data_IF_659446390703
#
_entry.id   IF_659446390703
#
_cell.length_a   1.000
_cell.length_b   1.000
_cell.length_c   1.000
_cell.angle_alpha   90.00
_cell.angle_beta   90.00
_cell.angle_gamma   90.00
#
_symmetry.space_group_name_H-M   'P 1'
#
loop_
_entity.id
_entity.type
_entity.pdbx_description
1 polymer ?
#
# COMPACT_ATOMS: atom_id res chain seq x y z
N UNK A 1 15.76 1.10 -20.42
CA UNK A 1 14.89 0.51 -20.91
C UNK A 1 13.92 0.78 -20.15
N UNK A 2 11.89 1.06 -20.42
CA UNK A 2 11.18 1.49 -20.36
C UNK A 2 10.31 0.02 -19.81
N UNK A 3 9.98 -0.23 -18.71
CA UNK A 3 9.44 -1.66 -18.64
C UNK A 3 8.11 -1.47 -18.54
N UNK A 4 7.74 -1.70 -19.54
CA UNK A 4 5.91 -1.92 -19.94
C UNK A 4 5.66 -3.37 -19.36
N UNK A 5 4.10 -2.71 -18.60
CA UNK A 5 3.38 -3.63 -17.77
C UNK A 5 1.72 -3.67 -19.01
N UNK A 6 2.10 -3.89 -19.96
CA UNK A 6 0.83 -4.37 -20.93
C UNK A 6 0.48 -5.54 -20.25
N UNK A 7 -1.05 -5.83 -20.65
CA UNK A 7 -1.67 -6.91 -19.48
C UNK A 7 -1.44 -7.22 -18.20
N UNK A 8 -0.78 -6.51 -17.23
CA UNK A 8 -0.72 -6.83 -15.90
C UNK A 8 -1.87 -5.77 -15.38
N UNK A 9 -2.99 -6.54 -15.04
CA UNK A 9 -3.91 -6.44 -14.24
C UNK A 9 -3.66 -6.05 -12.40
N UNK A 10 -3.84 -4.73 -11.66
CA UNK A 10 -3.33 -4.24 -10.22
C UNK A 10 -4.67 -3.85 -9.76
N UNK A 11 -4.79 -4.64 -8.83
CA UNK A 11 -5.45 -3.48 -7.43
C UNK A 11 -4.74 -2.84 -6.40
N UNK A 12 -5.64 -1.41 -6.26
CA UNK A 12 -4.46 -0.60 -5.44
C UNK A 12 -5.16 -0.29 -4.32
N UNK A 13 -5.36 -0.83 -2.98
CA UNK A 13 -5.87 -0.04 -2.07
C UNK A 13 -5.64 1.73 -1.68
N UNK A 14 -6.76 2.02 -1.58
CA UNK A 14 -6.74 3.70 -1.08
C UNK A 14 -5.29 4.04 -2.38
N UNK A 15 -6.06 4.37 -3.24
CA UNK A 15 -5.36 5.20 -4.36
C UNK A 15 -5.55 6.43 -4.73
N UNK A 16 -6.22 6.79 -3.94
CA UNK A 16 -7.10 8.44 -4.35
C UNK A 16 -6.34 9.82 -3.79
N UNK A 17 -4.85 9.46 -3.43
CA UNK A 17 -4.28 10.37 -3.31
C UNK A 17 -2.75 9.84 -2.26
N UNK A 18 -1.92 10.46 -2.18
CA UNK A 18 -0.95 10.35 -1.40
C UNK A 18 0.40 8.91 -2.19
N UNK A 19 0.58 8.22 -1.42
CA UNK A 19 1.35 6.95 -1.81
C UNK A 19 0.36 6.43 -2.89
N UNK A 20 -0.84 5.80 -2.60
CA UNK A 20 -1.77 4.98 -3.60
C UNK A 20 -2.08 5.63 -4.63
N UNK A 21 -2.13 6.74 -4.49
CA UNK A 21 -2.22 7.61 -6.15
C UNK A 21 -0.82 7.92 -6.92
N UNK A 22 0.01 7.44 -6.35
CA UNK A 22 1.41 7.59 -7.09
C UNK A 22 1.99 6.73 -7.78
N UNK A 23 1.78 5.67 -6.62
CA UNK A 23 1.84 4.23 -7.50
C UNK A 23 0.96 4.07 -8.57
N UNK A 24 -0.25 4.00 -8.31
CA UNK A 24 -1.40 3.88 -9.73
C UNK A 24 -1.29 4.43 -10.76
N UNK A 25 -0.46 6.00 -10.46
CA UNK A 25 0.00 6.42 -11.56
C UNK A 25 0.81 6.17 -12.56
N UNK A 26 1.80 5.29 -11.79
CA UNK A 26 3.27 5.16 -12.13
C UNK A 26 2.98 3.42 -12.83
N UNK A 27 1.90 2.54 -12.26
CA UNK A 27 1.78 1.41 -12.79
C UNK A 27 0.84 1.46 -13.95
N UNK A 28 -0.20 2.89 -13.93
CA UNK A 28 -0.77 2.85 -15.52
C UNK A 28 -0.14 3.67 -16.68
N UNK A 29 0.65 4.46 -15.80
CA UNK A 29 1.41 4.95 -17.21
C UNK A 29 2.68 4.62 -17.43
N UNK A 30 2.85 3.17 -17.00
CA UNK A 30 4.00 1.78 -17.65
C UNK A 30 2.94 1.04 -18.51
N UNK A 31 1.81 1.07 -18.29
CA UNK A 31 0.36 0.53 -19.13
C UNK A 31 -0.28 -0.64 -18.53
N UNK A 32 -0.39 -0.79 -17.05
CA UNK A 32 -1.14 -1.41 -16.31
C UNK A 32 -2.61 -1.38 -16.32
N UNK A 33 -3.61 -1.98 -16.62
CA UNK A 33 -5.24 -2.24 -15.82
C UNK A 33 -4.86 -1.69 -14.54
N UNK A 34 -5.88 -0.58 -13.91
CA UNK A 34 -5.67 -0.12 -12.40
C UNK A 34 -6.50 -0.31 -11.99
N UNK A 35 -7.03 -1.26 -11.15
CA UNK A 35 -8.71 -0.57 -10.08
C UNK A 35 -7.79 0.19 -9.05
N UNK A 36 -8.16 1.98 -9.39
CA UNK A 36 -8.40 2.57 -8.37
C UNK A 36 -8.94 2.60 -7.22
N UNK A 37 -9.18 2.40 -5.91
CA UNK A 37 -9.96 2.27 -4.41
C UNK A 37 -9.99 3.01 -3.73
N UNK A 38 -10.80 3.28 -3.15
CA UNK A 38 -11.05 4.29 -1.52
C UNK A 38 -12.37 4.18 -1.21
N UNK A 39 -12.96 5.25 -0.02
CA UNK A 39 -14.04 5.30 0.39
C UNK A 39 -15.16 6.11 -0.40
N UNK A 40 -14.71 7.09 -0.95
CA UNK A 40 -15.23 8.16 -1.02
C UNK A 40 -15.60 7.91 -2.89
N UNK A 41 -17.23 7.49 -3.37
CA UNK A 41 -17.07 7.06 -4.97
C UNK A 41 -16.79 8.26 -5.48
N UNK A 42 -16.87 9.70 -5.36
CA UNK A 42 -16.64 11.05 -6.07
C UNK A 42 -15.26 10.73 -6.57
N UNK A 43 -14.48 10.85 -5.59
CA UNK A 43 -12.41 10.90 -5.23
C UNK A 43 -12.45 9.81 -5.91
N UNK A 44 -12.91 8.56 -6.03
CA UNK A 44 -12.55 7.26 -6.60
C UNK A 44 -12.77 7.52 -8.15
N UNK A 45 -13.85 7.90 -8.62
CA UNK A 45 -14.04 8.56 -10.08
C UNK A 45 -13.16 9.20 -11.01
N UNK A 46 -12.82 10.81 -9.97
CA UNK A 46 -12.03 11.79 -10.36
C UNK A 46 -10.67 10.89 -10.47
N UNK A 47 -10.35 10.06 -10.01
CA UNK A 47 -8.87 9.51 -9.74
C UNK A 47 -8.75 8.83 -11.06
N UNK A 48 -9.57 7.65 -11.13
CA UNK A 48 -9.36 6.82 -11.91
C UNK A 48 -9.93 7.45 -13.53
N UNK A 49 -10.53 8.18 -14.17
CA UNK A 49 -10.77 9.03 -15.07
C UNK A 49 -9.37 10.00 -15.22
N UNK A 50 -8.36 10.04 -14.04
CA UNK A 50 -7.08 10.92 -14.17
C UNK A 50 -6.16 10.28 -15.01
N UNK A 51 -6.53 8.89 -14.65
CA UNK A 51 -5.24 7.86 -15.26
C UNK A 51 -5.85 6.61 -16.48
N UNK A 52 -4.44 6.73 -17.12
CA UNK A 52 -5.02 5.52 -18.71
C UNK A 52 -5.13 4.27 -18.35
N UNK A 53 -6.38 3.66 -18.62
CA UNK A 53 -6.86 2.23 -18.43
C UNK A 53 -7.25 2.00 -17.21
N UNK A 54 -7.10 3.21 -16.09
CA UNK A 54 -7.54 2.66 -14.47
C UNK A 54 -9.26 2.64 -14.80
N UNK A 55 -9.48 1.74 -13.40
CA UNK A 55 -11.18 2.14 -12.96
C UNK A 55 -11.29 2.35 -11.97
N UNK A 56 -12.31 2.85 -11.34
CA UNK A 56 -12.75 3.16 -10.37
C UNK A 56 -13.44 2.14 -9.28
N UNK A 57 -12.95 1.47 -8.60
CA UNK A 57 -13.92 0.88 -7.27
C UNK A 57 -14.18 1.30 -6.05
N UNK A 58 -15.58 1.29 -5.37
CA UNK A 58 -15.47 1.97 -4.29
C UNK A 58 -14.95 0.69 -2.89
N UNK A 59 -14.46 0.68 -2.20
CA UNK A 59 -13.83 0.18 -1.49
C UNK A 59 -13.52 0.35 0.26
N UNK A 60 -14.32 0.24 1.40
CA UNK A 60 -14.20 0.22 2.86
C UNK A 60 -13.50 -1.32 3.08
N UNK A 61 -11.79 -1.05 3.26
CA UNK A 61 -10.92 -1.82 3.78
C UNK A 61 -11.21 -2.62 4.94
N UNK A 62 -11.95 -2.24 6.09
CA UNK A 62 -12.62 -2.16 7.22
C UNK A 62 -13.66 -3.32 7.21
N UNK A 63 -14.10 -3.22 5.99
CA UNK A 63 -15.70 -3.80 5.54
C UNK A 63 -15.72 -5.21 4.49
N UNK A 64 -15.91 -6.04 5.26
CA UNK A 64 -15.54 -7.72 4.48
C UNK A 64 -16.78 -7.48 3.22
N UNK A 65 -17.77 -6.71 3.00
CA UNK A 65 -18.24 -7.35 2.42
C UNK A 65 -18.19 -6.41 1.28
N UNK A 66 -18.03 -5.31 1.30
CA UNK A 66 -17.40 -3.90 0.63
C UNK A 66 -15.94 -4.56 -0.18
N UNK A 67 -15.05 -5.43 0.51
CA UNK A 67 -13.82 -6.05 0.29
C UNK A 67 -14.35 -6.99 -1.01
N UNK A 68 -15.05 -8.02 -0.51
CA UNK A 68 -15.60 -8.91 -1.15
C UNK A 68 -16.02 -8.74 -2.72
N UNK A 69 -16.94 -7.32 -2.69
CA UNK A 69 -17.71 -6.99 -3.89
C UNK A 69 -17.01 -5.84 -4.81
N UNK A 70 -15.41 -5.73 -3.84
CA UNK A 70 -14.85 -4.33 -4.59
C UNK A 70 -13.71 -5.71 -5.44
N UNK A 71 -13.23 -6.63 -4.77
CA UNK A 71 -12.23 -7.68 -5.54
C UNK A 71 -13.67 -8.51 -6.30
N UNK A 72 -14.95 -8.67 -6.38
CA UNK A 72 -15.47 -9.11 -7.43
C UNK A 72 -15.46 -8.43 -8.48
N UNK A 73 -15.61 -7.08 -8.18
CA UNK A 73 -15.50 -6.29 -9.89
C UNK A 73 -14.81 -6.18 -10.38
N UNK A 74 -13.47 -5.97 -9.58
CA UNK A 74 -11.87 -5.93 -10.30
C UNK A 74 -11.74 -7.51 -10.86
N UNK A 75 -12.07 -8.18 -10.85
CA UNK A 75 -11.27 -9.71 -10.92
C UNK A 75 -12.35 -9.84 -12.20
N UNK A 76 -13.23 -9.69 -12.39
CA UNK A 76 -14.69 -9.15 -13.41
C UNK A 76 -14.04 -8.72 -14.41
N UNK A 77 -13.92 -7.62 -14.07
CA UNK A 77 -13.45 -6.20 -15.10
C UNK A 77 -11.90 -6.56 -16.06
N UNK A 78 -11.37 -7.22 -15.42
CA UNK A 78 -10.02 -7.36 -15.98
C UNK A 78 -9.48 -8.53 -16.22
N UNK A 79 -10.49 -10.01 -15.64
CA UNK A 79 -10.17 -11.48 -15.60
C UNK A 79 -8.73 -11.87 -15.25
N UNK A 80 -8.82 -11.58 -14.13
CA UNK A 80 -7.80 -11.54 -12.97
C UNK A 80 -7.20 -10.77 -12.13
N UNK A 81 -6.45 -10.44 -11.34
CA UNK A 81 -5.41 -9.92 -10.89
C UNK A 81 -3.93 -10.18 -10.41
N UNK A 82 -2.59 -9.53 -11.24
CA UNK A 82 -1.48 -10.30 -11.35
C UNK A 82 -0.60 -9.48 -9.75
N UNK A 83 -1.30 -8.32 -9.54
CA UNK A 83 -0.50 -7.64 -8.43
C UNK A 83 -2.01 -6.74 -7.49
N UNK A 84 -1.56 -7.35 -6.03
CA UNK A 84 -2.34 -6.43 -5.05
C UNK A 84 -1.45 -5.51 -4.72
N UNK A 85 -1.74 -4.02 -4.39
CA UNK A 85 -0.54 -3.04 -3.97
C UNK A 85 -2.20 -2.56 -2.25
N UNK A 86 -1.31 -3.41 -0.77
CA UNK A 86 -2.04 -2.62 -0.05
C UNK A 86 -1.62 -1.71 0.72
N UNK A 87 -2.63 -0.42 0.19
CA UNK A 87 -1.78 0.81 0.35
C UNK A 87 -2.70 1.43 1.73
N UNK A 88 -4.28 1.20 1.33
CA UNK A 88 -4.84 2.02 2.92
C UNK A 88 -4.78 1.78 4.05
N UNK A 89 -4.86 3.20 4.24
CA UNK A 89 -4.21 3.24 5.73
C UNK A 89 -4.63 4.51 6.55
N UNK A 90 -4.79 4.64 7.64
CA UNK A 90 -5.42 6.10 8.55
C UNK A 90 -4.06 6.22 9.45
N UNK A 91 -3.41 7.99 9.11
CA UNK A 91 -1.85 8.09 10.35
C UNK A 91 -2.54 8.95 11.25
N UNK A 92 -1.50 9.43 12.31
CA UNK A 92 -1.78 10.00 13.56
C UNK A 92 -2.50 11.05 13.68
N UNK A 93 -3.17 11.62 12.06
CA UNK A 93 -3.79 12.86 12.70
C UNK A 93 -5.23 12.01 12.83
N UNK A 94 -5.21 11.16 12.70
CA UNK A 94 -6.57 10.13 12.83
C UNK A 94 -7.23 10.17 14.80
N UNK A 95 -6.07 10.85 15.47
CA UNK A 95 -5.70 10.55 17.10
C UNK A 95 -5.11 11.84 17.45
N UNK A 96 -4.00 12.84 17.19
CA UNK A 96 -3.29 13.96 16.86
C UNK A 96 -2.99 14.37 16.12
N UNK A 97 -3.91 15.54 15.25
CA UNK A 97 -3.25 16.17 14.52
C UNK A 97 -2.54 17.09 14.75
N UNK A 98 -1.50 17.25 15.57
CA UNK A 98 -0.20 18.21 16.27
C UNK A 98 0.70 16.90 16.40
N UNK A 99 0.38 15.62 15.89
CA UNK A 99 1.17 14.57 16.35
C UNK A 99 2.85 14.59 16.14
N UNK A 100 3.04 15.65 14.66
CA UNK A 100 4.70 16.13 14.82
C UNK A 100 5.18 16.84 15.77
N UNK A 101 4.76 17.81 16.36
CA UNK A 101 5.19 19.14 17.41
C UNK A 101 4.57 18.87 19.05
N UNK A 102 3.15 17.84 18.68
CA UNK A 102 3.13 17.69 20.25
C UNK A 102 3.03 16.48 20.38
N UNK A 103 3.85 15.17 21.04
CA UNK A 103 3.58 13.56 20.80
C UNK A 103 2.71 13.35 21.98
N UNK A 104 1.75 12.88 22.27
CA UNK A 104 0.47 12.27 22.84
C UNK A 104 0.96 11.09 23.28
N UNK A 105 1.32 10.60 24.78
CA UNK A 105 1.44 9.58 25.23
C UNK A 105 0.38 8.14 25.27
N UNK A 106 0.50 7.39 25.07
CA UNK A 106 -0.30 6.17 24.67
C UNK A 106 -1.38 6.13 25.26
N UNK A 107 -1.47 6.60 27.05
CA UNK A 107 -2.16 6.39 27.34
C UNK A 107 -3.82 7.50 27.61
N UNK A 108 -3.38 8.85 26.50
CA UNK A 108 -3.95 9.26 26.09
C UNK A 108 -4.79 8.99 24.78
N UNK A 109 -4.75 8.43 24.09
CA UNK A 109 -4.81 7.94 23.15
C UNK A 109 -6.82 7.68 23.14
N UNK A 110 -7.34 7.77 22.24
CA UNK A 110 -8.77 7.50 22.18
C UNK A 110 -8.83 5.92 21.52
N UNK A 111 -9.85 5.27 22.20
CA UNK A 111 -9.89 3.94 22.15
C UNK A 111 -10.82 3.82 20.61
N UNK A 112 -11.39 4.20 20.50
CA UNK A 112 -11.71 4.76 18.69
C UNK A 112 -10.88 4.83 17.93
N UNK A 113 -10.21 5.88 18.07
CA UNK A 113 -9.35 6.20 17.01
C UNK A 113 -8.64 4.85 16.94
N UNK A 114 -8.04 4.44 18.39
CA UNK A 114 -6.84 3.25 17.98
C UNK A 114 -7.52 2.16 17.12
N UNK A 115 -8.60 1.81 17.68
CA UNK A 115 -9.68 0.68 16.61
C UNK A 115 -9.52 1.33 15.20
N UNK A 116 -10.01 2.30 14.95
CA UNK A 116 -9.77 2.76 12.94
C UNK A 116 -8.42 2.67 12.61
N UNK A 117 -7.44 2.94 13.36
CA UNK A 117 -6.20 2.67 12.83
C UNK A 117 -6.07 1.53 12.52
N UNK A 118 -6.33 0.64 13.57
CA UNK A 118 -6.04 -0.83 13.78
C UNK A 118 -6.77 -1.42 12.30
N UNK A 119 -7.95 -1.41 12.18
CA UNK A 119 -8.97 -1.96 11.29
C UNK A 119 -8.59 -1.21 10.28
N UNK A 120 -7.77 -0.59 9.60
CA UNK A 120 -7.73 0.07 8.16
C UNK A 120 -6.11 -0.29 8.21
N UNK A 121 -5.81 -0.05 8.74
CA UNK A 121 -4.07 -0.50 8.64
C UNK A 121 -3.59 -1.89 8.80
N UNK A 122 -4.13 -2.77 9.52
CA UNK A 122 -3.83 -4.02 9.86
C UNK A 122 -4.92 -5.00 9.10
N UNK A 123 -5.88 -4.62 9.90
CA UNK A 123 -7.09 -5.86 9.73
C UNK A 123 -7.66 -5.02 8.47
N UNK A 124 -7.58 -4.28 7.51
CA UNK A 124 -8.06 -4.27 6.11
C UNK A 124 -7.02 -4.88 5.30
N UNK A 125 -5.73 -4.79 5.69
CA UNK A 125 -4.39 -5.49 4.71
C UNK A 125 -4.92 -7.02 4.73
N UNK A 126 -5.21 -7.89 5.71
CA UNK A 126 -5.51 -9.03 6.06
C UNK A 126 -6.53 -9.53 5.52
N UNK A 127 -7.98 -8.71 5.13
CA UNK A 127 -9.34 -8.75 4.64
C UNK A 127 -8.95 -8.83 3.21
N UNK A 128 -8.12 -7.69 2.30
CA UNK A 128 -8.23 -7.62 1.33
C UNK A 128 -7.26 -9.11 0.80
N UNK A 129 -6.26 -9.15 1.36
CA UNK A 129 -5.26 -10.62 1.05
C UNK A 129 -5.78 -11.54 1.35
N UNK A 130 -7.04 -11.65 2.25
CA UNK A 130 -7.50 -13.71 2.43
C UNK A 130 -8.66 -13.31 1.17
N UNK A 131 -8.98 -12.25 0.72
CA UNK A 131 -10.04 -12.51 -0.50
C UNK A 131 -9.63 -12.47 -1.69
N UNK A 132 -8.22 -12.00 -2.09
CA UNK A 132 -7.16 -12.10 -3.43
C UNK A 132 -6.36 -13.17 -3.37
N UNK A 133 -6.05 -13.46 -2.46
CA UNK A 133 -4.86 -14.67 -2.80
C UNK A 133 -5.28 -15.75 -3.20
N UNK A 134 -6.40 -16.39 -2.20
CA UNK A 134 -6.78 -17.67 -2.96
C UNK A 134 -6.88 -18.00 -4.61
N UNK A 135 -7.45 -16.43 -4.50
CA UNK A 135 -7.94 -16.53 -6.62
C UNK A 135 -6.54 -16.18 -7.09
N UNK A 136 -5.53 -16.13 -6.64
CA UNK A 136 -4.15 -15.92 -7.21
C UNK A 136 -3.58 -17.21 -7.47
N UNK A 137 -3.70 -17.95 -6.49
CA UNK A 137 -3.28 -19.30 -6.17
C UNK A 137 -4.10 -20.10 -7.29
N UNK A 138 -5.20 -20.02 -7.58
CA UNK A 138 -6.27 -20.85 -8.76
C UNK A 138 -5.72 -20.40 -9.84
N UNK A 139 -5.35 -18.89 -9.79
CA UNK A 139 -4.59 -18.58 -11.13
C UNK A 139 -3.41 -18.71 -11.99
N UNK A 140 -2.63 -19.59 -10.59
CA UNK A 140 -1.54 -20.28 -10.53
C UNK A 140 -0.30 -19.00 -10.81
N UNK A 141 -1.04 -17.74 -10.19
CA UNK A 141 0.49 -16.52 -10.56
C UNK A 141 -0.31 -15.09 -9.40
N UNK A 142 0.70 -14.78 -8.49
CA UNK A 142 0.21 -13.28 -8.24
C UNK A 142 1.18 -13.01 -7.46
N UNK A 143 1.27 -11.47 -6.99
CA UNK A 143 2.06 -10.68 -6.02
C UNK A 143 1.57 -9.98 -5.36
N UNK A 144 1.48 -10.11 -3.92
CA UNK A 144 1.06 -8.96 -2.98
C UNK A 144 2.39 -7.82 -2.60
N UNK A 145 2.13 -6.67 -2.40
CA UNK A 145 3.22 -5.80 -1.88
C UNK A 145 2.30 -5.36 -0.64
N UNK A 146 2.74 -4.91 0.31
CA UNK A 146 2.38 -4.67 1.36
C UNK A 146 3.26 -3.33 1.71
N UNK A 147 2.35 -2.05 2.38
CA UNK A 147 2.99 -0.60 1.96
C UNK A 147 3.85 -0.70 3.63
N UNK A 148 4.69 -0.31 4.08
CA UNK A 148 4.69 0.19 5.39
C UNK A 148 5.73 0.78 5.83
N UNK A 149 6.27 1.38 6.70
CA UNK A 149 7.19 2.15 7.23
C UNK A 149 8.44 2.01 7.62
N UNK A 150 9.26 2.97 8.15
CA UNK A 150 10.60 2.63 8.44
C UNK A 150 10.16 2.12 10.65
N UNK A 151 11.16 1.22 10.51
CA UNK A 151 10.94 0.56 12.15
C UNK A 151 11.50 1.85 13.52
N UNK A 152 11.87 2.86 13.07
CA UNK A 152 11.75 4.15 13.80
C UNK A 152 10.89 4.66 13.81
N UNK A 153 10.10 5.13 13.00
CA UNK A 153 8.76 4.93 12.86
C UNK A 153 7.82 4.04 13.85
N UNK A 154 7.76 2.78 13.73
CA UNK A 154 7.24 1.77 14.44
C UNK A 154 6.83 1.74 15.74
N UNK A 155 8.02 2.33 16.30
CA UNK A 155 8.40 2.73 17.86
C UNK A 155 8.71 3.76 17.88
N UNK A 156 8.44 4.64 17.50
CA UNK A 156 8.23 6.27 17.66
C UNK A 156 7.44 6.97 18.61
N UNK A 157 7.40 7.50 19.82
CA UNK A 157 7.36 8.03 21.14
C UNK A 157 6.15 9.06 20.29
N UNK A 158 4.79 8.25 20.91
CA UNK A 158 3.86 9.30 20.65
C UNK A 158 2.79 9.11 19.30
N UNK A 159 3.37 7.84 18.75
CA UNK A 159 2.72 7.33 17.43
C UNK A 159 2.31 5.95 17.53
N UNK A 160 1.25 5.83 19.10
CA UNK A 160 0.25 4.91 19.12
C UNK A 160 -0.96 5.91 18.36
N UNK A 161 -1.61 5.32 17.69
CA UNK A 161 -1.76 3.16 17.13
C UNK A 161 -0.86 3.26 15.63
N UNK A 162 -0.60 4.21 15.06
CA UNK A 162 -0.03 4.21 14.04
C UNK A 162 1.41 3.22 14.18
N UNK A 163 2.34 3.54 14.81
CA UNK A 163 3.72 2.45 15.00
C UNK A 163 2.80 1.21 15.01
N UNK A 164 2.32 0.39 15.95
CA UNK A 164 1.83 -0.51 16.26
C UNK A 164 0.94 -1.61 15.12
N UNK A 165 0.29 -0.41 14.26
CA UNK A 165 -0.31 -1.12 13.02
C UNK A 165 0.54 -0.95 12.29
N UNK A 166 1.51 -0.60 11.64
CA UNK A 166 2.06 -0.57 10.58
C UNK A 166 3.70 -1.81 11.12
N UNK A 167 3.74 -2.13 12.46
CA UNK A 167 4.34 -2.98 12.88
C UNK A 167 3.98 -4.70 12.63
N UNK A 168 2.20 -3.85 13.09
CA UNK A 168 1.22 -5.65 13.00
C UNK A 168 1.36 -5.82 11.69
N UNK A 169 0.76 -5.09 10.26
CA UNK A 169 1.39 -5.56 8.79
C UNK A 169 2.35 -5.73 8.35
N UNK A 170 3.55 -5.21 9.06
CA UNK A 170 4.60 -5.79 8.71
C UNK A 170 5.28 -7.07 9.28
N UNK A 171 4.58 -7.78 10.19
CA UNK A 171 4.39 -8.63 10.97
C UNK A 171 3.46 -9.63 10.28
N UNK A 172 2.15 -9.66 9.86
CA UNK A 172 1.19 -10.42 8.94
C UNK A 172 1.73 -10.34 7.09
N UNK A 173 2.98 -9.73 6.99
CA UNK A 173 3.45 -9.99 5.61
C UNK A 173 4.14 -10.78 5.71
N UNK A 174 5.11 -11.12 6.68
CA UNK A 174 6.11 -12.16 7.14
C UNK A 174 5.29 -12.90 6.87
N UNK A 175 4.09 -13.34 7.83
CA UNK A 175 3.62 -14.99 8.41
C UNK A 175 2.96 -14.88 6.67
N UNK A 176 2.27 -14.23 6.08
CA UNK A 176 1.70 -14.29 4.58
C UNK A 176 2.73 -14.95 3.32
N UNK A 177 3.84 -14.20 3.94
CA UNK A 177 4.80 -14.64 2.79
C UNK A 177 5.88 -16.82 3.30
N UNK A 178 5.52 -16.82 4.97
CA UNK A 178 5.58 -18.32 4.98
C UNK A 178 4.89 -19.05 4.71
N UNK A 179 3.72 -18.74 4.74
CA UNK A 179 2.30 -19.61 3.98
C UNK A 179 2.35 -19.75 2.91
N UNK A 180 2.92 -18.93 1.81
CA UNK A 180 2.94 -18.86 0.34
C UNK A 180 4.18 -19.39 0.17
N UNK A 181 4.88 -19.87 0.54
CA UNK A 181 6.84 -20.35 0.26
C UNK A 181 6.24 -21.62 -0.55
N UNK A 182 6.93 -21.29 -1.96
CA UNK A 182 6.76 -22.42 -2.66
C UNK A 182 5.40 -22.49 -3.56
N UNK A 183 4.87 -21.67 -2.94
CA UNK A 183 3.90 -21.24 -4.23
C UNK A 183 3.95 -20.37 -5.42
N UNK A 184 3.18 -19.95 -6.67
CA UNK A 184 3.35 -18.77 -7.35
C UNK A 184 3.08 -17.66 -7.12
N UNK A 185 2.59 -17.51 -5.51
CA UNK A 185 1.97 -16.49 -5.14
C UNK A 185 3.21 -15.71 -4.32
N UNK A 186 3.76 -14.13 -4.40
CA UNK A 186 4.45 -13.99 -3.76
C UNK A 186 4.57 -12.53 -2.43
N UNK A 187 5.05 -12.27 -1.97
CA UNK A 187 4.63 -11.09 -0.96
C UNK A 187 5.92 -10.17 -0.67
N UNK A 188 6.04 -8.92 -0.53
CA UNK A 188 6.82 -8.45 -0.26
C UNK A 188 6.39 -7.20 0.14
N UNK A 189 7.10 -6.17 1.39
CA UNK A 189 7.13 -4.84 2.03
C UNK A 189 7.88 -4.05 1.35
N UNK A 190 6.91 -2.87 1.03
CA UNK A 190 8.05 -1.39 0.26
C UNK A 190 7.34 -0.45 1.07
N UNK A 191 8.22 -0.08 0.94
CA UNK A 191 7.86 1.89 2.36
C UNK A 191 8.60 2.76 1.28
N UNK A 192 8.44 3.77 1.96
CA UNK A 192 9.13 5.16 0.90
C UNK A 192 10.47 5.54 1.37
N UNK A 193 10.81 4.60 2.57
CA UNK A 193 12.29 5.47 2.63
C UNK A 193 12.53 6.75 3.65
N UNK A 194 11.46 7.51 4.18
CA UNK A 194 11.33 8.56 4.88
C UNK A 194 9.95 9.58 4.85
N UNK A 195 9.71 10.29 5.44
CA UNK A 195 8.87 11.12 5.27
C UNK A 195 8.32 11.28 4.28
N UNK A 196 6.94 11.24 3.92
CA UNK A 196 6.37 11.60 2.47
C UNK A 196 5.16 12.55 2.82
N UNK A 197 5.97 13.66 1.27
CA UNK A 197 4.26 14.88 1.22
C UNK A 197 2.83 13.79 1.16
N UNK A 198 2.15 13.87 2.14
CA UNK A 198 0.68 13.32 1.56
C UNK A 198 0.04 14.13 2.31
N UNK A 199 -1.64 13.93 2.65
CA UNK A 199 -2.56 14.12 3.14
C UNK A 199 -2.04 13.80 4.86
N UNK A 200 -1.67 12.70 5.23
CA UNK A 200 -0.91 12.34 6.44
C UNK A 200 0.08 13.20 7.12
N UNK A 201 0.31 14.08 6.24
CA UNK A 201 1.54 14.86 6.96
C UNK A 201 0.58 16.16 7.03
N UNK A 202 0.38 16.69 8.46
CA UNK A 202 0.24 18.02 8.73
C UNK A 202 0.51 19.61 8.04
N UNK A 203 0.53 20.05 7.22
CA UNK A 203 0.73 20.87 6.56
C UNK A 203 1.22 22.62 7.73
N UNK A 204 0.13 22.68 8.84
CA UNK A 204 0.08 23.46 9.54
C UNK A 204 1.23 23.15 11.06
N UNK A 205 1.45 22.02 11.13
CA UNK A 205 2.34 21.78 12.12
C UNK A 205 3.60 20.63 12.12
N UNK A 206 4.58 21.47 11.37
CA UNK A 206 5.46 20.45 10.36
C UNK A 206 6.54 20.85 11.61
N UNK A 207 7.83 19.83 11.65
CA UNK A 207 8.77 20.66 12.24
C UNK A 207 9.80 21.78 11.41
N UNK A 208 10.24 22.87 11.66
CA UNK A 208 11.19 23.39 11.15
C UNK A 208 12.10 22.65 10.63
N UNK A 209 12.58 22.77 8.80
CA UNK A 209 13.40 22.02 7.97
C UNK A 209 12.90 21.04 7.96
N UNK A 210 11.77 20.08 8.23
CA UNK A 210 11.32 19.14 7.81
C UNK A 210 11.50 19.04 6.01
N UNK A 211 11.85 18.14 5.58
CA UNK A 211 12.31 18.29 3.43
C UNK A 211 11.22 17.11 3.39
N UNK A 212 9.94 16.86 3.91
CA UNK A 212 9.22 15.69 2.63
C UNK A 212 9.62 15.55 1.35
N UNK A 213 9.86 13.81 1.45
CA UNK A 213 9.91 12.90 0.16
C UNK A 213 8.94 13.13 -0.88
N UNK A 214 9.15 13.48 -1.72
CA UNK A 214 7.94 13.12 -2.91
C UNK A 214 7.18 11.58 -2.84
N UNK A 215 5.88 11.65 -2.77
CA UNK A 215 5.44 10.28 -2.81
C UNK A 215 5.58 9.70 -4.47
N UNK A 216 6.08 10.63 -5.61
CA UNK A 216 6.59 9.44 -7.01
C UNK A 216 7.59 8.58 -6.71
N UNK A 217 8.53 8.88 -5.46
CA UNK A 217 9.86 7.58 -4.94
C UNK A 217 9.06 6.38 -5.11
N UNK A 218 8.04 6.26 -4.75
CA UNK A 218 7.19 4.90 -5.22
C UNK A 218 6.99 4.26 -6.29
N UNK A 219 7.22 5.13 -7.15
CA UNK A 219 6.90 4.87 -8.87
C UNK A 219 7.77 3.94 -9.41
N UNK A 220 9.33 3.48 -9.11
CA UNK A 220 10.08 3.31 -10.10
C UNK A 220 10.06 1.86 -9.11
N UNK A 221 10.09 1.48 -7.92
CA UNK A 221 9.81 0.05 -7.38
C UNK A 221 8.78 -0.59 -7.45
N UNK A 222 7.50 -0.08 -7.60
CA UNK A 222 5.90 -0.91 -7.92
C UNK A 222 6.24 -1.31 -9.04
N UNK A 223 6.59 -0.60 -10.07
CA UNK A 223 6.58 -0.28 -11.61
C UNK A 223 7.71 -1.43 -11.56
N UNK A 224 8.65 -1.64 -11.12
CA UNK A 224 9.07 -3.08 -11.46
C UNK A 224 8.97 -4.34 -10.53
N UNK A 225 8.53 -3.92 -9.27
CA UNK A 225 7.69 -5.32 -8.81
C UNK A 225 6.15 -6.02 -9.41
N UNK A 226 6.03 -5.36 -10.28
CA UNK A 226 4.48 -5.17 -11.18
C UNK A 226 5.59 -6.31 -12.09
N UNK A 227 6.39 -6.02 -12.87
CA UNK A 227 7.10 -6.42 -14.00
C UNK A 227 7.32 -7.95 -13.64
N UNK A 228 7.94 -8.77 -14.79
CA UNK A 228 7.86 -9.97 -14.72
C UNK A 228 9.61 -10.23 -14.19
N UNK A 229 10.31 -9.17 -14.17
CA UNK A 229 11.65 -8.78 -13.01
C UNK A 229 11.82 -9.49 -12.41
N UNK A 230 10.70 -8.99 -11.60
CA UNK A 230 10.64 -9.21 -10.19
C UNK A 230 10.20 -10.83 -9.71
N UNK A 231 10.24 -11.67 -10.96
CA UNK A 231 9.68 -13.16 -10.49
C UNK A 231 10.67 -13.91 -9.57
N UNK A 232 9.82 -14.34 -8.80
CA UNK A 232 10.58 -14.62 -7.31
C UNK A 232 10.85 -13.90 -6.24
N UNK A 233 11.04 -12.54 -6.59
CA UNK A 233 11.04 -12.07 -5.29
C UNK A 233 10.19 -12.04 -4.45
N UNK A 234 10.40 -12.66 -3.26
CA UNK A 234 9.80 -12.92 -2.09
C UNK A 234 10.39 -12.52 -1.00
N UNK A 235 9.50 -12.50 0.21
CA UNK A 235 9.81 -11.65 1.71
C UNK A 235 10.30 -10.75 1.76
N UNK A 236 10.69 -9.51 0.55
CA UNK A 236 11.61 -9.21 0.49
C UNK A 236 11.08 -7.52 0.99
N UNK A 237 12.08 -6.64 1.78
CA UNK A 237 11.73 -5.32 2.48
C UNK A 237 12.54 -4.18 1.96
N UNK A 238 11.79 -3.19 1.06
CA UNK A 238 12.14 -2.58 -0.53
C UNK A 238 12.02 -1.28 0.13
N UNK A 239 12.76 -0.64 0.44
CA UNK A 239 12.63 0.83 0.75
C UNK A 239 13.23 1.72 -0.67
N UNK A 240 12.34 2.62 -0.88
CA UNK A 240 11.89 3.03 -2.04
C UNK A 240 13.11 4.19 -2.64
N UNK A 241 13.67 4.84 -1.34
CA UNK A 241 14.33 5.92 -1.47
C UNK A 241 15.87 4.95 -1.79
N UNK A 242 15.96 3.57 -1.92
CA UNK A 242 16.92 2.63 -1.68
C UNK A 242 17.14 1.75 -2.53
N UNK A 243 16.43 2.04 -3.39
CA UNK A 243 15.68 0.83 -4.34
C UNK A 243 16.66 0.79 -5.23
N UNK A 244 17.81 1.35 -6.26
CA UNK A 244 18.49 1.34 -6.99
C UNK A 244 19.76 0.39 -6.51
N UNK A 245 20.55 0.90 -5.69
CA UNK A 245 21.08 -0.12 -4.27
C UNK A 245 20.74 -1.19 -4.17
N UNK A 246 19.44 -1.24 -3.61
CA UNK A 246 19.08 -2.41 -3.75
C UNK A 246 18.95 -3.63 -5.00
N UNK A 247 18.87 -3.06 -6.74
CA UNK A 247 18.53 -3.84 -6.93
C UNK A 247 19.74 -4.64 -7.74
N UNK A 248 20.87 -3.05 -7.79
CA UNK A 248 22.29 -3.00 -8.35
C UNK A 248 22.82 -4.67 -7.50
N UNK A 249 22.40 -5.00 -6.07
CA UNK A 249 23.04 -6.13 -5.03
C UNK A 249 22.43 -7.10 -5.64
N UNK A 250 21.35 -7.44 -6.24
CA UNK A 250 20.84 -8.51 -6.87
C UNK A 250 20.82 -9.43 -8.27
N UNK A 251 21.52 -8.08 -8.63
CA UNK A 251 21.88 -8.34 -10.18
C UNK A 251 23.72 -8.65 -10.20
N UNK A 252 24.43 -9.02 -9.45
CA UNK A 252 25.69 -9.17 -8.94
C UNK A 252 26.18 -10.22 -8.39
#
# INVERSE_FOLDING_TARGET
>A
MSTSLDGTRVLVTGATSGLGLAMARALAGAGAAVAVTGRDSVRVGQSAAALPGATGIVLDVRDERSVASAVDQAWSRFGGLDLLVNNAGLGMRTVNPRFMIEPQPFWQVPADGFRAVIDTNLTGYFLVAREVVPRMLDAEGGRVVNISVSQSTMTRQGFVPYGPSRAGAEALSRVMAADLRGTSVTVNVLLPGGVTETGMLPPEHRPEGLRPIDPAVMGPPIVWLASPAAAGVHDERIAATEFESWLAQRSG
#
